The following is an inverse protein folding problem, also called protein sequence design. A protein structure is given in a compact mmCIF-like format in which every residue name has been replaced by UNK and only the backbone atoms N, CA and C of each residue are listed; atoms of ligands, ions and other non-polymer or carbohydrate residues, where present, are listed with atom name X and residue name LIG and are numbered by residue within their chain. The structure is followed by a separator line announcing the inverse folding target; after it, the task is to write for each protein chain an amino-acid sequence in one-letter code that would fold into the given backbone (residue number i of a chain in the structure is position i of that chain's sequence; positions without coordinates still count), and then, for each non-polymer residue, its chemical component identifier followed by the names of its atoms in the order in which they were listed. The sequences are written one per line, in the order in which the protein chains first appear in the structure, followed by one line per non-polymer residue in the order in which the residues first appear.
data_IF_417913095123
#
_entry.id   IF_417913095123
#
_cell.length_a   1.000
_cell.length_b   1.000
_cell.length_c   1.000
_cell.angle_alpha   90.00
_cell.angle_beta   90.00
_cell.angle_gamma   90.00
#
_symmetry.space_group_name_H-M   'P 1'
#
loop_
_entity.id
_entity.type
_entity.pdbx_description
1 polymer ?
#
# COMPACT_ATOMS: atom_id res chain seq x y z
N UNK A 1 27.68 -37.42 -44.53
CA UNK A 1 29.50 -36.31 -44.89
C UNK A 1 29.68 -36.20 -43.07
N UNK A 2 30.92 -36.30 -42.65
CA UNK A 2 31.59 -36.31 -41.24
C UNK A 2 31.15 -35.06 -40.41
N UNK A 3 31.53 -33.76 -41.19
CA UNK A 3 31.37 -32.14 -40.63
C UNK A 3 29.53 -32.60 -40.00
N UNK A 4 28.82 -32.94 -40.79
CA UNK A 4 27.07 -32.94 -40.20
C UNK A 4 27.28 -33.68 -38.85
N UNK A 5 27.45 -34.85 -38.78
CA UNK A 5 27.58 -35.48 -37.32
C UNK A 5 28.46 -34.70 -35.88
N UNK A 6 29.40 -33.96 -36.79
CA UNK A 6 29.85 -32.68 -35.75
C UNK A 6 29.30 -31.89 -35.07
N UNK A 7 28.22 -31.23 -36.24
CA UNK A 7 27.19 -30.46 -35.85
C UNK A 7 26.13 -30.50 -34.94
N UNK A 8 25.91 -31.57 -35.45
CA UNK A 8 24.51 -32.46 -34.74
C UNK A 8 24.88 -32.91 -33.00
N UNK A 9 26.35 -33.40 -32.86
CA UNK A 9 26.87 -33.44 -31.66
C UNK A 9 26.84 -32.39 -30.40
N UNK A 10 28.22 -31.53 -31.34
CA UNK A 10 28.30 -30.52 -30.49
C UNK A 10 26.94 -28.93 -30.52
N UNK A 11 25.74 -29.14 -31.26
CA UNK A 11 24.77 -28.48 -31.31
C UNK A 11 23.71 -29.33 -30.17
N UNK A 12 23.71 -30.58 -30.19
CA UNK A 12 22.96 -31.13 -29.01
C UNK A 12 23.57 -31.07 -27.76
N UNK A 13 24.42 -30.91 -27.48
CA UNK A 13 25.87 -30.36 -26.43
C UNK A 13 25.43 -28.90 -25.89
N UNK A 14 25.26 -28.06 -26.91
CA UNK A 14 25.46 -27.01 -26.34
C UNK A 14 23.50 -26.40 -26.06
N UNK A 15 23.03 -26.78 -26.75
CA UNK A 15 21.55 -26.93 -26.59
C UNK A 15 21.25 -27.98 -24.76
N UNK A 16 21.62 -29.20 -24.93
CA UNK A 16 21.63 -29.85 -23.34
C UNK A 16 22.47 -28.41 -22.55
N UNK A 17 23.28 -28.03 -22.94
CA UNK A 17 24.00 -27.11 -21.29
C UNK A 17 23.31 -25.95 -21.40
N UNK A 18 22.59 -25.06 -22.08
CA UNK A 18 21.58 -23.90 -22.19
C UNK A 18 20.53 -24.68 -21.30
N UNK A 19 20.24 -25.62 -21.82
CA UNK A 19 18.74 -26.49 -21.09
C UNK A 19 19.12 -26.45 -19.50
N UNK A 20 20.25 -26.75 -19.24
CA UNK A 20 20.63 -27.45 -17.61
C UNK A 20 20.58 -26.23 -17.30
N UNK A 21 21.55 -25.09 -17.68
CA UNK A 21 22.14 -23.23 -16.99
C UNK A 21 20.80 -22.54 -16.75
N UNK A 22 19.33 -22.88 -17.44
CA UNK A 22 18.21 -22.67 -17.19
C UNK A 22 17.63 -22.90 -16.15
N UNK A 23 17.48 -24.20 -16.23
CA UNK A 23 16.78 -25.05 -15.18
C UNK A 23 17.66 -24.60 -13.60
N UNK A 24 18.95 -24.71 -14.02
CA UNK A 24 19.56 -24.25 -12.47
C UNK A 24 19.42 -22.62 -12.00
N UNK A 25 19.35 -21.56 -12.86
CA UNK A 25 19.45 -20.77 -13.19
C UNK A 25 18.40 -19.79 -13.02
N UNK A 26 17.44 -20.42 -13.82
CA UNK A 26 16.34 -19.23 -14.03
C UNK A 26 15.04 -19.56 -12.96
N UNK A 27 15.15 -20.08 -12.10
CA UNK A 27 14.42 -21.09 -11.51
C UNK A 27 14.49 -19.48 -9.81
N UNK A 28 15.84 -19.34 -9.67
CA UNK A 28 16.22 -18.37 -8.29
C UNK A 28 16.20 -17.29 -8.75
N UNK A 29 16.24 -16.33 -10.14
CA UNK A 29 15.75 -15.43 -10.41
C UNK A 29 14.39 -14.88 -10.71
N UNK A 30 13.49 -15.63 -10.50
CA UNK A 30 12.36 -15.05 -10.53
C UNK A 30 12.12 -14.69 -8.95
N UNK A 31 11.96 -15.94 -8.47
CA UNK A 31 11.76 -15.42 -6.91
C UNK A 31 12.43 -14.28 -6.29
N UNK A 32 13.73 -14.38 -6.59
CA UNK A 32 14.42 -13.04 -5.92
C UNK A 32 14.87 -12.01 -6.49
N UNK A 33 13.91 -11.74 -8.54
CA UNK A 33 13.92 -10.24 -8.30
C UNK A 33 13.17 -9.43 -7.31
N UNK A 34 12.14 -9.95 -6.68
CA UNK A 34 11.32 -8.89 -5.37
C UNK A 34 11.03 -9.95 -4.10
N UNK A 35 11.44 -9.61 -3.48
CA UNK A 35 11.26 -9.81 -1.91
C UNK A 35 10.09 -9.25 -1.29
N UNK A 36 8.77 -10.30 -1.37
CA UNK A 36 7.74 -9.63 -1.30
C UNK A 36 7.54 -8.88 0.16
N UNK A 37 7.93 -9.64 1.01
CA UNK A 37 8.14 -8.79 1.76
C UNK A 37 8.60 -7.10 2.43
N UNK A 38 8.83 -6.62 1.24
CA UNK A 38 9.09 -5.01 0.74
C UNK A 38 8.00 -4.48 0.51
N UNK A 39 6.87 -5.27 0.00
CA UNK A 39 5.41 -4.52 -0.19
C UNK A 39 4.64 -4.97 0.58
N UNK A 40 5.04 -5.59 1.66
CA UNK A 40 4.12 -5.54 3.20
C UNK A 40 3.20 -4.50 2.93
N UNK A 41 1.98 -4.18 3.37
CA UNK A 41 1.38 -2.90 3.26
C UNK A 41 1.55 -2.22 5.07
N UNK A 42 2.10 -3.41 5.30
CA UNK A 42 1.71 -3.51 7.37
C UNK A 42 3.39 -2.15 7.45
N UNK A 43 4.23 -2.24 6.69
CA UNK A 43 5.35 -1.50 6.97
C UNK A 43 5.65 -0.26 6.42
N UNK A 44 5.07 0.15 5.20
CA UNK A 44 4.98 1.24 4.58
C UNK A 44 3.80 2.19 4.35
N UNK A 45 2.57 1.33 4.99
CA UNK A 45 1.48 2.10 5.02
C UNK A 45 0.37 1.07 6.53
N UNK A 46 1.36 1.36 7.61
CA UNK A 46 0.29 0.87 8.75
C UNK A 46 -1.13 1.16 8.87
N UNK A 47 -2.20 0.43 8.32
CA UNK A 47 -3.70 0.86 8.80
C UNK A 47 -3.22 0.24 10.47
N UNK A 48 -3.60 2.03 10.99
CA UNK A 48 -3.51 2.07 11.79
C UNK A 48 -5.07 1.87 12.17
N UNK A 49 -5.80 0.68 13.11
CA UNK A 49 -6.81 -0.40 13.42
C UNK A 49 -7.34 1.42 14.17
N UNK A 50 -7.24 2.32 14.56
CA UNK A 50 -7.70 3.50 14.61
C UNK A 50 -8.34 4.39 13.63
N UNK A 51 -7.72 4.16 12.40
CA UNK A 51 -8.30 5.15 11.67
C UNK A 51 -9.42 3.89 10.93
N UNK A 52 -9.78 2.87 10.90
CA UNK A 52 -10.85 1.84 10.47
C UNK A 52 -11.86 2.25 11.62
N UNK A 53 -11.70 2.20 12.83
CA UNK A 53 -12.44 2.90 13.50
C UNK A 53 -13.08 4.12 13.42
N UNK A 54 -12.12 5.21 13.02
CA UNK A 54 -12.67 6.40 12.40
C UNK A 54 -13.53 6.44 11.35
N UNK A 55 -13.51 5.46 10.47
CA UNK A 55 -14.40 5.62 9.29
C UNK A 55 -15.79 5.17 9.95
N UNK A 56 -16.10 4.21 11.00
CA UNK A 56 -17.15 3.71 11.27
C UNK A 56 -18.23 5.24 12.51
N UNK A 57 -16.91 6.27 12.62
CA UNK A 57 -17.53 7.67 13.08
C UNK A 57 -18.56 8.37 12.17
N UNK A 58 -18.49 8.13 11.27
CA UNK A 58 -19.80 8.51 10.79
C UNK A 58 -20.60 7.67 11.18
N UNK A 59 -21.47 7.89 11.92
CA UNK A 59 -22.84 7.68 12.85
C UNK A 59 -23.80 7.74 11.66
N UNK A 60 -24.01 6.19 11.51
CA UNK A 60 -25.32 6.10 10.63
C UNK A 60 -26.43 6.46 10.77
N UNK A 61 -26.81 7.32 12.16
CA UNK A 61 -27.74 7.88 12.44
C UNK A 61 -27.55 9.01 12.18
N UNK A 62 -26.63 9.67 11.36
CA UNK A 62 -26.81 11.35 10.93
C UNK A 62 -26.32 11.14 9.40
N UNK A 63 -27.33 12.07 8.48
CA UNK A 63 -26.91 12.73 7.23
C UNK A 63 -26.26 12.97 7.30
N UNK A 64 -24.79 13.32 5.82
CA UNK A 64 -24.54 14.08 5.82
C UNK A 64 -25.12 15.29 5.34
N UNK A 65 -26.52 15.83 4.98
CA UNK A 65 -26.53 17.10 5.03
C UNK A 65 -26.96 17.86 6.46
N UNK A 66 -26.74 17.07 7.44
CA UNK A 66 -27.04 17.51 8.82
C UNK A 66 -25.98 17.77 9.05
N UNK A 67 -24.68 17.24 9.04
CA UNK A 67 -23.83 17.44 9.28
C UNK A 67 -23.06 18.75 8.87
N UNK A 68 -23.24 18.60 7.23
CA UNK A 68 -22.93 19.64 6.66
C UNK A 68 -23.68 21.45 7.35
N UNK A 69 -24.94 21.32 8.05
CA UNK A 69 -25.69 21.93 8.07
C UNK A 69 -25.67 22.30 9.50
N UNK A 70 -24.55 21.50 10.87
CA UNK A 70 -24.19 21.87 11.82
C UNK A 70 -22.83 22.20 12.12
N UNK A 71 -21.97 22.00 11.05
CA UNK A 71 -20.63 22.96 10.60
C UNK A 71 -21.35 23.71 9.72
N UNK A 72 -21.92 24.58 9.08
CA UNK A 72 -21.99 25.53 8.28
C UNK A 72 -23.02 26.35 9.55
N UNK A 73 -23.72 26.03 10.25
CA UNK A 73 -24.55 27.03 11.17
C UNK A 73 -24.00 27.57 12.23
N UNK A 74 -22.51 27.58 12.69
CA UNK A 74 -21.82 27.87 13.48
C UNK A 74 -21.29 29.04 12.71
N UNK A 75 -21.60 29.83 11.26
CA UNK A 75 -21.06 30.55 10.12
C UNK A 75 -22.43 31.72 10.23
N UNK A 76 -23.21 31.09 10.22
CA UNK A 76 -24.87 31.75 10.06
C UNK A 76 -24.79 33.22 10.43
N UNK A 77 -24.80 34.46 10.16
CA UNK A 77 -24.60 35.68 10.51
C UNK A 77 -25.61 36.36 11.76
N UNK A 78 -26.24 35.01 12.70
CA UNK A 78 -27.30 35.65 12.99
C UNK A 78 -26.88 35.57 14.68
N UNK A 79 -26.33 35.12 15.45
CA UNK A 79 -25.69 35.09 16.76
C UNK A 79 -25.04 36.49 16.91
N UNK A 80 -25.98 37.27 17.35
CA UNK A 80 -25.30 38.99 18.07
C UNK A 80 -24.76 39.22 19.40
N UNK A 81 -24.13 37.44 19.72
CA UNK A 81 -23.69 37.83 20.69
C UNK A 81 -22.05 37.08 21.19
N UNK A 82 -21.12 37.59 20.13
CA UNK A 82 -19.88 37.38 21.62
C UNK A 82 -18.99 36.55 21.92
N UNK A 83 -18.28 36.19 20.61
CA UNK A 83 -16.96 34.91 20.83
C UNK A 83 -16.16 35.48 22.23
N UNK A 84 -16.56 34.43 22.91
CA UNK A 84 -15.75 33.22 23.80
C UNK A 84 -14.90 32.66 23.42
N UNK A 85 -13.82 32.68 23.10
CA UNK A 85 -12.59 32.57 22.49
C UNK A 85 -11.80 31.18 23.64
N UNK A 86 -12.31 30.19 23.74
CA UNK A 86 -11.81 29.02 23.74
C UNK A 86 -10.42 28.96 24.21
N UNK A 87 -10.09 28.93 25.25
CA UNK A 87 -8.77 29.02 26.04
C UNK A 87 -8.14 27.88 25.83
N UNK A 88 -7.01 27.52 25.15
CA UNK A 88 -6.54 26.17 25.15
C UNK A 88 -5.85 26.08 26.24
N UNK A 89 -6.17 25.07 27.03
CA UNK A 89 -6.05 24.45 27.94
C UNK A 89 -4.63 23.25 27.43
N UNK A 90 -3.74 24.04 27.73
CA UNK A 90 -2.32 22.80 27.37
C UNK A 90 -2.19 22.23 28.29
N UNK A 91 -2.71 20.51 28.32
CA UNK A 91 -2.36 19.62 29.40
C UNK A 91 -0.78 19.49 29.23
N UNK A 92 -0.05 19.79 30.64
CA UNK A 92 1.68 19.62 30.63
C UNK A 92 1.24 18.00 31.05
N UNK A 93 1.62 17.06 29.99
CA UNK A 93 2.22 15.74 30.51
C UNK A 93 3.48 15.50 31.11
N UNK A 94 3.48 14.91 32.35
CA UNK A 94 4.50 14.48 32.94
C UNK A 94 4.81 12.95 33.30
#
# INVERSE_FOLDING_TARGET
MPVFKYFTIVGSALLALLLVSDALFGESQRERRFDPSFYDSATYAPRAAAIAADERYFTADVTPAERVAEVFGQFTVNDGKRTKRYSSLSSVIR
#
